data_IF_207507426123
#
_entry.id   IF_207507426123
#
_cell.length_a   1.000
_cell.length_b   1.000
_cell.length_c   1.000
_cell.angle_alpha   90.00
_cell.angle_beta   90.00
_cell.angle_gamma   90.00
#
_symmetry.space_group_name_H-M   'P 1'
#
loop_
_entity.id
_entity.type
_entity.pdbx_description
1 polymer ?
#
# COMPACT_ATOMS: atom_id res chain seq x y z
N UNK A 1 -4.94 -8.77 -28.78
CA UNK A 1 -6.83 -8.25 -28.81
C UNK A 1 -7.02 -8.22 -27.65
N UNK A 2 -6.78 -6.87 -27.02
CA UNK A 2 -6.99 -6.90 -25.71
C UNK A 2 -9.07 -6.18 -25.89
N UNK A 3 -9.77 -6.45 -25.15
CA UNK A 3 -10.71 -6.72 -25.21
C UNK A 3 -11.49 -4.89 -25.74
N UNK A 4 -12.87 -5.00 -26.57
CA UNK A 4 -13.10 -3.90 -26.96
C UNK A 4 -13.86 -3.10 -25.25
N UNK A 5 -13.50 -2.44 -24.79
CA UNK A 5 -13.15 -1.71 -23.64
C UNK A 5 -13.59 -0.67 -23.49
N UNK A 6 -15.43 -0.28 -22.71
CA UNK A 6 -16.25 0.46 -22.86
C UNK A 6 -15.45 1.99 -21.79
N UNK A 7 -14.16 1.52 -20.84
CA UNK A 7 -13.59 2.00 -20.49
C UNK A 7 -12.72 3.33 -21.14
N UNK A 8 -13.05 4.17 -21.09
CA UNK A 8 -11.78 5.15 -22.15
C UNK A 8 -10.22 5.24 -21.56
N UNK A 9 -9.81 4.60 -19.83
CA UNK A 9 -8.46 4.96 -19.33
C UNK A 9 -8.03 3.19 -19.78
N UNK A 10 -8.63 2.24 -20.64
CA UNK A 10 -8.16 0.90 -20.92
C UNK A 10 -7.80 1.34 -22.19
N UNK A 11 -8.64 2.07 -23.50
CA UNK A 11 -8.05 2.35 -24.42
C UNK A 11 -6.84 3.06 -24.88
N UNK A 12 -7.15 4.33 -23.82
CA UNK A 12 -6.13 5.20 -23.80
C UNK A 12 -4.71 4.55 -23.15
N UNK A 13 -4.92 3.59 -22.44
CA UNK A 13 -3.56 2.76 -21.55
C UNK A 13 -3.03 1.42 -22.85
N UNK A 14 -4.07 1.03 -23.65
CA UNK A 14 -3.71 -0.13 -24.34
C UNK A 14 -3.34 1.00 -26.08
N UNK A 15 -3.66 2.44 -26.32
CA UNK A 15 -2.89 2.95 -27.30
C UNK A 15 -1.38 3.84 -26.64
N UNK A 16 -1.43 4.07 -25.91
CA UNK A 16 -0.48 4.87 -25.56
C UNK A 16 0.72 4.09 -24.58
N UNK A 17 0.65 3.50 -23.92
CA UNK A 17 1.28 2.21 -22.85
C UNK A 17 1.78 1.15 -23.58
N UNK A 18 1.14 0.84 -24.02
CA UNK A 18 0.83 -1.07 -25.10
C UNK A 18 1.53 -0.88 -26.50
N UNK A 19 1.25 0.13 -27.02
CA UNK A 19 1.63 0.85 -28.20
C UNK A 19 1.22 -0.37 -28.91
N UNK A 20 0.42 -1.25 -29.37
CA UNK A 20 0.34 -2.26 -29.88
C UNK A 20 1.09 -3.36 -29.72
N UNK A 21 1.51 -3.36 -28.20
CA UNK A 21 2.15 -4.98 -28.31
C UNK A 21 1.76 -4.85 -26.64
N UNK A 22 1.58 -6.88 -27.03
CA UNK A 22 0.64 -7.68 -26.31
C UNK A 22 1.03 -7.18 -24.60
N UNK A 23 0.04 -7.17 -23.61
CA UNK A 23 0.35 -6.91 -22.21
C UNK A 23 1.27 -7.53 -21.89
N UNK A 24 1.27 -8.75 -22.14
CA UNK A 24 2.11 -9.72 -21.29
C UNK A 24 3.58 -9.43 -21.45
N UNK A 25 4.38 -9.55 -22.78
CA UNK A 25 5.19 -9.17 -23.70
C UNK A 25 5.83 -7.78 -23.24
N UNK A 26 5.40 -6.72 -22.47
CA UNK A 26 6.05 -5.63 -22.05
C UNK A 26 6.86 -5.81 -20.83
N UNK A 27 8.05 -4.91 -21.31
CA UNK A 27 9.31 -5.09 -20.09
C UNK A 27 8.91 -3.65 -18.80
N UNK A 28 9.48 -4.09 -17.63
CA UNK A 28 9.03 -3.29 -16.54
C UNK A 28 10.03 -2.32 -16.52
N UNK A 29 10.60 -0.86 -17.26
CA UNK A 29 11.36 -0.27 -17.31
C UNK A 29 10.70 0.78 -16.07
N UNK A 30 12.58 1.10 -15.85
CA UNK A 30 12.25 2.66 -14.81
C UNK A 30 11.94 3.71 -14.95
N UNK A 31 11.82 3.87 -16.16
CA UNK A 31 11.38 5.45 -16.30
C UNK A 31 9.79 5.71 -16.44
N UNK A 32 8.93 4.08 -16.34
CA UNK A 32 7.37 4.20 -16.42
C UNK A 32 7.08 4.70 -15.31
N UNK A 33 6.04 5.33 -14.58
CA UNK A 33 5.57 5.74 -13.71
C UNK A 33 5.05 4.70 -12.60
N UNK A 34 5.46 4.57 -11.40
CA UNK A 34 5.23 3.78 -10.53
C UNK A 34 4.02 3.06 -10.54
N UNK A 35 2.65 3.64 -10.74
CA UNK A 35 1.55 2.67 -10.51
C UNK A 35 1.32 1.98 -12.03
N UNK A 36 2.34 2.32 -13.35
CA UNK A 36 2.45 1.74 -14.25
C UNK A 36 3.08 0.07 -14.08
N UNK A 37 4.37 0.59 -13.50
CA UNK A 37 5.16 -0.05 -12.69
C UNK A 37 4.28 -1.65 -11.93
N UNK A 38 3.67 -1.23 -11.09
CA UNK A 38 2.98 -2.37 -10.28
C UNK A 38 2.15 -2.83 -11.24
N UNK A 39 1.50 -2.14 -11.95
CA UNK A 39 0.37 -3.08 -12.89
C UNK A 39 0.46 -3.90 -13.62
N UNK A 40 2.18 -3.34 -14.61
CA UNK A 40 2.69 -5.15 -14.69
C UNK A 40 3.72 -5.66 -14.05
N UNK A 41 3.93 -5.65 -12.55
CA UNK A 41 4.50 -6.72 -11.59
C UNK A 41 3.48 -7.55 -11.42
N UNK A 42 2.13 -7.29 -11.42
CA UNK A 42 0.85 -8.09 -11.09
C UNK A 42 0.47 -9.52 -12.03
N UNK A 43 1.19 -9.18 -13.42
CA UNK A 43 0.94 -10.17 -14.23
C UNK A 43 1.27 -11.58 -13.83
N UNK A 44 2.20 -11.80 -13.07
CA UNK A 44 2.27 -13.57 -13.13
C UNK A 44 1.69 -13.76 -12.12
N UNK A 45 1.15 -12.84 -11.05
CA UNK A 45 0.40 -12.91 -10.03
C UNK A 45 -1.19 -13.55 -10.49
N UNK A 46 -1.65 -12.71 -11.64
CA UNK A 46 -2.62 -12.82 -12.18
C UNK A 46 -3.09 -13.48 -13.10
N UNK A 47 -1.76 -14.51 -14.00
CA UNK A 47 -1.67 -14.66 -14.78
C UNK A 47 -2.61 -16.32 -15.14
N UNK A 48 -2.55 -16.85 -13.81
CA UNK A 48 -2.82 -18.18 -13.68
C UNK A 48 -4.17 -18.36 -13.28
N UNK A 49 -4.61 -17.35 -13.12
CA UNK A 49 -6.24 -17.10 -12.77
C UNK A 49 -7.05 -16.81 -13.92
N UNK A 50 -6.46 -16.36 -15.30
CA UNK A 50 -7.05 -16.23 -16.60
C UNK A 50 -6.72 -17.50 -17.03
N UNK A 51 -8.10 -17.90 -17.69
CA UNK A 51 -8.05 -19.28 -18.71
C UNK A 51 -8.78 -18.56 -20.14
N UNK A 52 -8.01 -19.02 -21.15
CA UNK A 52 -8.75 -18.77 -22.36
C UNK A 52 -9.10 -20.45 -23.24
N UNK A 53 -10.47 -20.04 -23.45
CA UNK A 53 -11.03 -21.26 -23.78
C UNK A 53 -12.11 -21.00 -24.91
N UNK A 54 -11.46 -20.80 -26.33
CA UNK A 54 -11.72 -20.71 -27.96
C UNK A 54 -11.74 -19.23 -27.49
N UNK A 55 -12.80 -18.44 -27.66
CA UNK A 55 -12.75 -17.33 -28.31
C UNK A 55 -13.10 -16.61 -26.68
N UNK A 56 -13.40 -16.88 -25.76
CA UNK A 56 -13.83 -16.61 -24.25
C UNK A 56 -12.81 -16.60 -23.21
N UNK A 57 -12.83 -15.12 -22.38
CA UNK A 57 -11.64 -15.25 -21.43
C UNK A 57 -12.54 -15.73 -20.16
N UNK A 58 -11.56 -16.31 -19.51
CA UNK A 58 -12.23 -17.05 -18.03
C UNK A 58 -11.26 -16.22 -17.12
N UNK A 59 -12.03 -15.71 -15.80
CA UNK A 59 -11.68 -15.90 -14.35
C UNK A 59 -11.68 -16.36 -13.64
N UNK A 60 -11.00 -17.52 -12.80
CA UNK A 60 -11.12 -18.53 -12.70
C UNK A 60 -12.29 -19.27 -12.27
N UNK A 61 -12.74 -19.67 -13.45
CA UNK A 61 -13.47 -20.87 -14.40
C UNK A 61 -14.66 -19.56 -14.70
N UNK A 62 -14.95 -18.47 -14.34
CA UNK A 62 -16.41 -17.97 -14.75
C UNK A 62 -16.05 -17.05 -15.80
N UNK A 63 -17.10 -16.29 -16.89
CA UNK A 63 -16.98 -15.86 -17.91
C UNK A 63 -16.66 -14.33 -17.25
N UNK A 64 -15.59 -14.18 -18.54
CA UNK A 64 -14.97 -12.46 -18.23
C UNK A 64 -16.31 -11.40 -17.99
N UNK A 65 -17.26 -11.49 -19.01
CA UNK A 65 -19.06 -11.01 -18.70
C UNK A 65 -18.91 -10.80 -17.35
N UNK A 66 -19.24 -11.52 -16.64
CA UNK A 66 -19.13 -11.44 -15.14
C UNK A 66 -18.59 -10.84 -14.19
N UNK A 67 -17.22 -10.02 -14.66
CA UNK A 67 -16.26 -9.60 -13.95
C UNK A 67 -16.52 -8.53 -13.26
N UNK A 68 -16.05 -8.37 -11.63
CA UNK A 68 -15.92 -7.40 -11.08
C UNK A 68 -14.74 -7.27 -10.19
N UNK A 69 -14.30 -5.82 -10.16
CA UNK A 69 -13.28 -5.39 -9.26
C UNK A 69 -12.99 -5.97 -7.99
N UNK A 70 -14.39 -5.80 -7.35
CA UNK A 70 -13.79 -6.32 -5.86
C UNK A 70 -13.82 -8.13 -6.16
N UNK A 71 -14.14 -8.79 -7.24
CA UNK A 71 -13.56 -10.11 -6.69
C UNK A 71 -12.25 -9.99 -7.13
N UNK A 72 -12.08 -9.42 -8.47
CA UNK A 72 -10.23 -9.62 -8.47
C UNK A 72 -9.85 -8.70 -7.54
N UNK A 73 -9.96 -7.92 -6.87
CA UNK A 73 -9.22 -7.37 -5.61
C UNK A 73 -9.24 -8.28 -4.23
N UNK A 74 -10.40 -8.86 -4.29
CA UNK A 74 -10.42 -9.67 -3.07
C UNK A 74 -9.42 -11.42 -3.36
N UNK A 75 -9.26 -11.75 -4.44
CA UNK A 75 -8.36 -12.39 -5.04
C UNK A 75 -6.85 -12.37 -4.76
N UNK A 76 -6.25 -11.03 -5.10
CA UNK A 76 -4.94 -10.72 -5.19
C UNK A 76 -4.79 -9.81 -4.06
N UNK A 77 -5.34 -9.46 -2.87
CA UNK A 77 -5.25 -9.06 -2.12
C UNK A 77 -4.77 -10.01 -1.21
N UNK A 78 -3.57 -9.80 -0.52
CA UNK A 78 -3.05 -10.75 0.49
C UNK A 78 -3.75 -10.74 1.84
N UNK A 79 -4.61 -12.27 1.91
CA UNK A 79 -5.01 -12.42 3.34
C UNK A 79 -4.79 -12.57 4.24
N UNK A 80 -4.63 -11.18 4.99
CA UNK A 80 -3.86 -11.02 6.72
C UNK A 80 -5.49 -11.28 7.58
N UNK A 81 -4.89 -11.50 8.59
CA UNK A 81 -5.98 -11.79 9.62
C UNK A 81 -6.88 -10.03 10.06
N UNK A 82 -7.87 -10.55 10.40
CA UNK A 82 -8.52 -9.14 10.73
C UNK A 82 -7.77 -8.92 12.61
N UNK A 83 -7.24 -7.30 12.32
CA UNK A 83 -6.13 -7.10 13.21
C UNK A 83 -7.36 -6.59 14.39
N UNK A 84 -7.35 -7.15 15.63
CA UNK A 84 -8.24 -6.62 16.70
C UNK A 84 -7.90 -4.98 16.99
N UNK A 85 -6.64 -4.40 16.67
CA UNK A 85 -6.42 -3.23 17.16
C UNK A 85 -7.27 -2.27 16.05
N UNK A 86 -7.54 -2.89 14.74
CA UNK A 86 -8.41 -1.90 13.41
C UNK A 86 -9.65 -1.28 14.08
N UNK A 87 -9.89 -2.03 15.18
CA UNK A 87 -11.51 -1.41 15.53
C UNK A 87 -11.44 0.14 16.59
N UNK A 88 -9.79 0.22 17.19
CA UNK A 88 -9.26 1.09 17.70
C UNK A 88 -9.29 2.33 17.25
N UNK A 89 -8.44 2.02 15.91
CA UNK A 89 -8.50 2.74 15.52
C UNK A 89 -9.37 3.57 14.48
N UNK A 90 -10.34 3.24 13.92
CA UNK A 90 -11.38 3.23 13.17
C UNK A 90 -12.82 3.35 13.41
N UNK A 91 -12.87 3.37 15.06
CA UNK A 91 -13.57 3.60 15.38
C UNK A 91 -15.20 4.66 15.35
N UNK A 92 -16.21 4.38 16.15
CA UNK A 92 -17.05 5.72 15.60
C UNK A 92 -16.91 6.86 15.73
N UNK A 93 -16.07 7.26 16.93
CA UNK A 93 -15.75 8.49 17.29
C UNK A 93 -14.21 9.08 17.09
N UNK A 94 -13.74 8.47 16.24
CA UNK A 94 -12.28 8.87 15.68
C UNK A 94 -11.97 9.53 14.83
N UNK A 95 -11.29 10.44 15.04
CA UNK A 95 -10.94 11.85 14.38
C UNK A 95 -10.01 11.32 13.40
N UNK A 96 -10.36 11.38 11.67
CA UNK A 96 -9.74 11.00 10.77
C UNK A 96 -7.71 11.76 11.10
N UNK A 97 -7.66 12.14 11.38
CA UNK A 97 -6.13 12.84 11.28
C UNK A 97 -5.31 11.86 12.16
N UNK A 98 -6.12 11.69 13.48
CA UNK A 98 -5.40 10.85 14.80
C UNK A 98 -5.74 9.63 14.32
N UNK A 99 -6.87 9.07 13.88
CA UNK A 99 -6.88 7.67 13.29
C UNK A 99 -5.81 7.30 12.28
N UNK A 100 -5.54 7.84 11.51
CA UNK A 100 -4.45 8.12 10.34
C UNK A 100 -3.16 7.82 11.12
N UNK A 101 -2.66 8.86 11.63
CA UNK A 101 -1.52 8.63 12.59
C UNK A 101 -1.43 7.58 13.87
N UNK A 102 -2.38 7.14 14.57
CA UNK A 102 -2.30 5.93 15.00
C UNK A 102 -2.17 4.43 14.32
N UNK A 103 -2.68 5.09 13.28
CA UNK A 103 -2.95 3.71 12.56
C UNK A 103 -1.00 3.68 11.66
N UNK A 104 -0.42 4.63 11.10
CA UNK A 104 0.86 4.20 10.55
C UNK A 104 1.51 4.03 11.75
N UNK A 105 1.50 4.72 13.34
CA UNK A 105 2.33 3.96 14.25
C UNK A 105 1.77 2.08 14.28
N UNK A 106 0.87 1.79 14.25
CA UNK A 106 0.24 0.16 14.34
C UNK A 106 0.75 -0.63 13.09
N UNK A 107 1.09 -0.28 12.14
CA UNK A 107 2.17 -0.70 11.06
C UNK A 107 3.14 -0.62 11.31
N UNK A 108 4.09 0.46 12.02
CA UNK A 108 5.57 0.60 12.28
C UNK A 108 5.61 1.67 10.61
N UNK A 109 4.78 2.52 10.29
CA UNK A 109 4.95 3.15 8.88
C UNK A 109 5.23 4.68 8.90
N UNK A 110 5.38 5.18 10.22
CA UNK A 110 5.66 6.53 11.01
C UNK A 110 7.52 6.66 10.52
N UNK A 111 7.68 7.76 9.37
CA UNK A 111 8.85 8.27 9.22
C UNK A 111 9.61 8.57 10.14
N UNK A 112 9.97 8.05 11.29
CA UNK A 112 11.07 8.14 12.24
C UNK A 112 12.62 8.03 11.94
N UNK A 113 13.51 8.99 12.57
CA UNK A 113 14.58 9.63 12.34
C UNK A 113 15.52 8.38 12.07
N UNK A 114 15.26 7.46 12.71
CA UNK A 114 16.18 6.44 12.79
C UNK A 114 15.52 5.33 11.57
N UNK A 115 14.73 5.14 10.93
CA UNK A 115 14.33 5.28 9.82
C UNK A 115 14.92 5.81 8.12
N UNK A 116 14.53 7.08 8.39
CA UNK A 116 15.91 7.76 7.54
C UNK A 116 17.27 7.85 7.84
N UNK A 117 17.56 7.83 8.38
CA UNK A 117 19.11 7.21 8.88
C UNK A 117 19.11 6.00 8.05
N UNK A 118 18.77 4.58 8.49
CA UNK A 118 18.74 3.64 7.74
C UNK A 118 18.36 3.82 5.95
N UNK A 119 17.98 4.87 5.71
CA UNK A 119 17.55 5.17 4.31
C UNK A 119 18.99 5.72 3.68
N UNK A 120 20.17 6.22 5.13
CA UNK A 120 21.05 7.14 4.46
C UNK A 120 20.39 8.50 3.92
N UNK A 121 19.30 8.84 4.38
CA UNK A 121 18.79 10.35 3.97
C UNK A 121 19.29 11.66 4.84
N UNK A 122 19.05 10.91 6.58
CA UNK A 122 20.27 11.91 7.61
C UNK A 122 21.35 11.03 7.99
N UNK A 123 22.18 12.54 8.72
CA UNK A 123 23.25 11.84 9.24
C UNK A 123 23.69 11.39 10.76
N UNK A 124 22.58 11.68 11.39
CA UNK A 124 22.24 11.28 13.00
C UNK A 124 21.03 11.53 13.09
N UNK A 125 20.19 9.96 13.63
CA UNK A 125 19.25 9.40 14.40
C UNK A 125 18.82 9.80 15.87
N UNK A 126 19.58 10.58 16.19
CA UNK A 126 18.91 11.56 17.37
C UNK A 126 17.98 11.81 18.01
N UNK A 127 17.05 11.67 18.74
CA UNK A 127 15.51 12.11 19.11
C UNK A 127 15.85 13.62 19.81
N UNK A 128 14.95 14.42 18.52
CA UNK A 128 14.96 15.93 18.62
C UNK A 128 14.45 16.44 19.80
N UNK A 129 13.64 15.60 20.49
CA UNK A 129 12.63 16.06 21.50
C UNK A 129 13.96 15.50 23.32
N UNK A 130 14.65 14.85 23.14
CA UNK A 130 15.50 14.67 24.57
C UNK A 130 16.79 14.61 24.02
N UNK A 131 16.92 14.44 23.02
CA UNK A 131 18.52 14.36 22.71
C UNK A 131 19.44 13.41 22.90
N UNK A 132 18.98 12.01 23.68
CA UNK A 132 19.78 11.34 24.31
C UNK A 132 19.95 9.69 23.92
N UNK A 133 18.75 9.79 22.48
CA UNK A 133 18.60 8.25 22.23
C UNK A 133 17.86 8.60 21.15
N UNK A 134 17.99 7.65 19.95
CA UNK A 134 18.18 7.25 18.19
C UNK A 134 16.10 6.90 18.36
N UNK A 135 15.63 8.10 17.56
CA UNK A 135 14.73 8.55 17.45
C UNK A 135 13.84 7.15 16.79
N UNK A 136 13.35 6.33 17.55
CA UNK A 136 12.40 4.98 17.08
C UNK A 136 11.37 5.23 17.13
N UNK A 137 9.88 4.42 16.78
CA UNK A 137 8.99 4.46 17.26
C UNK A 137 8.75 4.36 18.70
N UNK A 138 9.64 2.81 19.49
CA UNK A 138 8.70 2.45 20.89
C UNK A 138 9.65 4.09 21.62
N UNK A 139 11.17 4.67 21.64
CA UNK A 139 11.63 5.84 21.99
C UNK A 139 10.10 6.90 22.26
N UNK A 140 9.94 7.60 20.72
CA UNK A 140 9.33 8.72 20.46
C UNK A 140 7.49 8.24 21.36
N UNK A 141 7.44 7.38 21.68
CA UNK A 141 5.76 7.16 21.94
C UNK A 141 5.97 6.66 23.81
N UNK A 142 6.51 5.87 23.85
CA UNK A 142 6.79 5.15 25.15
C UNK A 142 8.21 5.18 26.16
N UNK A 143 9.05 5.42 25.58
CA UNK A 143 10.75 5.89 26.55
C UNK A 143 11.32 7.36 26.60
N UNK A 144 10.50 8.18 25.65
CA UNK A 144 11.32 9.41 25.13
C UNK A 144 11.14 10.68 26.95
N UNK A 145 12.28 10.95 27.47
CA UNK A 145 11.99 11.29 29.02
C UNK A 145 10.84 12.51 28.47
N UNK A 146 11.28 13.27 27.85
CA UNK A 146 10.58 14.58 27.40
C UNK A 146 9.21 13.97 27.10
N UNK A 147 8.36 12.94 26.56
CA UNK A 147 7.14 12.62 26.10
C UNK A 147 7.12 12.53 27.82
N UNK A 148 7.76 11.28 28.09
CA UNK A 148 6.77 10.97 29.65
C UNK A 148 6.55 11.99 30.63
N UNK A 149 7.31 12.83 30.99
CA UNK A 149 7.23 14.89 31.25
C UNK A 149 6.19 15.06 30.82
N UNK A 150 5.72 15.15 29.53
CA UNK A 150 4.43 16.14 29.14
C UNK A 150 3.46 15.01 29.19
N UNK A 151 3.27 13.88 29.27
CA UNK A 151 2.24 13.09 29.38
C UNK A 151 1.80 13.15 30.65
N UNK A 152 2.44 12.94 32.00
CA UNK A 152 2.58 13.60 33.28
C UNK A 152 1.55 14.90 33.48
N UNK A 153 2.57 15.69 32.95
CA UNK A 153 2.15 17.29 32.82
C UNK A 153 0.76 17.20 32.37
N UNK A 154 0.21 16.25 31.32
CA UNK A 154 -1.33 16.91 31.01
C UNK A 154 -2.48 15.56 31.59
N UNK A 155 -1.91 15.12 32.42
CA UNK A 155 -2.85 14.02 33.44
C UNK A 155 -3.51 13.00 33.00
N UNK A 156 -2.56 12.33 32.06
CA UNK A 156 -3.00 11.55 31.04
C UNK A 156 -2.37 10.19 31.80
N UNK A 157 -2.83 9.57 33.39
CA UNK A 157 -2.37 8.65 33.66
C UNK A 157 -3.43 7.56 33.27
#
# INVERSE_FOLDING_TARGET
MLMKSAALWVAWAVAYRCKGVDVWQLKVNSSSSWAWRKVLLLRPKVQHLLARQGDKMFWEGKPMEQYSAKRVWTTLRPKCSKQEWSKLIWGKCSIPRFSFISWLIMINALTTRSKLFRWGKISDDQCLLCGFSSESREHLFFACVFVQQLVQVAGVS
#
